data_IF_734509153323
#
_entry.id   IF_734509153323
#
_cell.length_a   1.000
_cell.length_b   1.000
_cell.length_c   1.000
_cell.angle_alpha   90.00
_cell.angle_beta   90.00
_cell.angle_gamma   90.00
#
_symmetry.space_group_name_H-M   'P 1'
#
loop_
_entity.id
_entity.type
_entity.pdbx_description
1 polymer ?
#
# COMPACT_ATOMS: atom_id res chain seq x y z
N UNK A 1 26.41 -4.49 -21.17
CA UNK A 1 25.13 -4.90 -20.72
C UNK A 1 25.14 -4.14 -19.42
N UNK A 2 23.86 -2.73 -19.65
CA UNK A 2 23.69 -1.87 -18.52
C UNK A 2 22.88 -2.36 -17.19
N UNK A 3 23.40 -3.09 -16.54
CA UNK A 3 22.84 -3.35 -15.02
C UNK A 3 22.11 -2.58 -14.74
N UNK A 4 20.82 -2.85 -14.04
CA UNK A 4 19.30 -1.82 -14.00
C UNK A 4 19.75 -1.21 -12.38
N UNK A 5 19.67 0.13 -12.12
CA UNK A 5 20.49 0.40 -10.86
C UNK A 5 18.42 0.53 -9.72
N UNK A 6 18.52 -0.48 -9.23
CA UNK A 6 17.29 -0.28 -8.28
C UNK A 6 17.44 0.65 -7.16
N UNK A 7 17.45 1.53 -6.62
CA UNK A 7 17.37 2.65 -5.59
C UNK A 7 15.92 2.54 -4.96
N UNK A 8 14.76 2.65 -5.09
CA UNK A 8 13.22 2.83 -4.91
C UNK A 8 12.57 1.52 -5.46
N UNK A 9 12.10 0.60 -4.33
CA UNK A 9 11.22 -0.21 -4.29
C UNK A 9 9.66 0.32 -3.57
N UNK A 10 8.19 -0.22 -4.51
CA UNK A 10 7.61 0.17 -3.89
C UNK A 10 6.67 -0.76 -3.07
N UNK A 11 6.48 -1.12 -2.15
CA UNK A 11 5.48 -2.22 -1.26
C UNK A 11 4.15 -1.57 -1.40
N UNK A 12 2.94 -1.87 -2.30
CA UNK A 12 2.21 -1.72 -1.30
C UNK A 12 1.34 -2.94 -0.67
N UNK A 13 0.85 -2.58 0.44
CA UNK A 13 0.08 -3.39 1.34
C UNK A 13 -0.98 -3.50 1.52
N UNK A 14 -1.86 -4.47 1.91
CA UNK A 14 -3.16 -4.41 2.32
C UNK A 14 -3.02 -4.80 4.24
N UNK A 15 -2.11 -4.50 4.81
CA UNK A 15 -1.83 -4.65 6.21
C UNK A 15 -2.52 -6.70 6.63
N UNK A 16 -2.37 -7.43 6.00
CA UNK A 16 -3.04 -8.71 6.07
C UNK A 16 -1.67 -9.21 6.70
N UNK A 17 -1.93 -10.43 7.10
CA UNK A 17 -0.85 -11.34 7.64
C UNK A 17 0.17 -11.91 6.44
N UNK A 18 -1.02 -11.89 5.24
CA UNK A 18 0.36 -12.02 4.40
C UNK A 18 0.90 -10.92 3.70
N UNK A 19 0.79 -10.17 4.04
CA UNK A 19 1.62 -8.66 3.65
C UNK A 19 3.11 -8.88 4.48
N UNK A 20 3.48 -9.48 5.51
CA UNK A 20 4.82 -10.16 6.38
C UNK A 20 5.29 -10.89 4.77
N UNK A 21 5.06 -11.83 5.20
CA UNK A 21 5.64 -12.42 4.04
C UNK A 21 6.33 -11.54 2.24
N UNK A 22 5.49 -11.06 2.08
CA UNK A 22 5.60 -9.39 1.10
C UNK A 22 6.39 -8.80 1.38
N UNK A 23 6.68 -7.98 2.67
CA UNK A 23 7.31 -6.97 3.31
C UNK A 23 8.70 -7.59 3.37
N UNK A 24 9.15 -8.76 3.55
CA UNK A 24 10.11 -10.21 3.81
C UNK A 24 11.00 -9.96 2.94
N UNK A 25 10.22 -9.95 1.14
CA UNK A 25 10.62 -9.98 0.25
C UNK A 25 11.43 -8.95 0.23
N UNK A 26 10.66 -7.83 0.31
CA UNK A 26 10.86 -6.40 0.03
C UNK A 26 12.11 -5.74 0.13
N UNK A 27 12.43 -5.84 1.80
CA UNK A 27 13.36 -5.95 2.81
C UNK A 27 14.55 -6.81 1.92
N UNK A 28 14.54 -8.06 1.88
CA UNK A 28 15.64 -8.53 1.21
C UNK A 28 16.34 -8.16 -0.46
N UNK A 29 15.19 -8.18 -0.71
CA UNK A 29 15.74 -7.33 -2.40
C UNK A 29 16.45 -5.96 -2.05
N UNK A 30 15.85 -5.07 -0.96
CA UNK A 30 16.27 -3.54 -1.12
C UNK A 30 17.62 -3.71 0.19
N UNK A 31 18.12 -4.66 0.62
CA UNK A 31 19.02 -5.09 1.34
C UNK A 31 19.71 -5.38 0.40
N UNK A 32 19.43 -6.24 -0.53
CA UNK A 32 20.75 -6.90 -1.81
C UNK A 32 21.30 -6.02 -2.83
N UNK A 33 20.52 -4.87 -2.96
CA UNK A 33 20.57 -4.07 -3.79
C UNK A 33 20.77 -2.27 -3.24
N UNK A 34 20.59 -2.20 -1.90
CA UNK A 34 21.01 -1.16 -1.32
C UNK A 34 20.19 -0.01 -1.55
N UNK A 35 19.05 -0.73 -1.80
CA UNK A 35 17.41 0.60 -2.29
C UNK A 35 16.51 0.43 -0.73
N UNK A 36 16.44 1.61 -0.61
CA UNK A 36 14.85 1.65 0.02
C UNK A 36 13.31 1.60 -0.57
N UNK A 37 12.96 1.72 0.23
CA UNK A 37 11.35 0.80 0.62
C UNK A 37 10.56 2.34 0.49
N UNK A 38 9.35 2.50 -0.43
CA UNK A 38 7.98 3.09 -0.42
C UNK A 38 7.22 2.38 0.13
N UNK A 39 6.34 2.16 1.75
CA UNK A 39 5.80 1.34 2.12
C UNK A 39 4.13 2.43 1.18
N UNK A 40 3.01 1.48 1.08
CA UNK A 40 1.71 2.22 0.78
C UNK A 40 0.56 1.17 0.56
N UNK A 41 -0.37 2.05 1.84
CA UNK A 41 -1.40 1.61 2.39
C UNK A 41 -2.36 2.39 1.37
N UNK A 42 -3.75 1.61 0.86
CA UNK A 42 -4.50 2.48 -0.10
C UNK A 42 -5.19 2.01 0.19
N UNK A 43 -6.62 2.97 0.77
CA UNK A 43 -7.74 3.07 1.58
C UNK A 43 -8.69 3.33 0.04
N UNK A 44 -10.25 2.01 -0.30
CA UNK A 44 -10.75 1.83 -1.47
C UNK A 44 -11.65 2.89 -0.67
N UNK A 45 -11.96 3.91 -1.68
CA UNK A 45 -13.31 4.60 -0.94
C UNK A 45 -14.67 3.98 -0.77
N UNK A 46 -15.20 3.66 0.28
CA UNK A 46 -16.60 2.94 0.74
C UNK A 46 -17.49 2.82 -0.97
N UNK A 47 -18.37 2.05 -1.17
CA UNK A 47 -19.10 2.17 -1.93
C UNK A 47 -20.39 3.09 -1.77
N UNK A 48 -20.80 3.70 -3.26
CA UNK A 48 -22.21 4.82 -3.07
C UNK A 48 -22.97 4.34 -1.91
N UNK A 49 -23.43 3.24 -1.80
CA UNK A 49 -24.27 2.58 -1.01
C UNK A 49 -24.03 2.88 0.65
N UNK A 50 -22.55 2.28 0.70
CA UNK A 50 -22.06 1.96 1.83
C UNK A 50 -21.91 4.00 2.92
N UNK A 51 -21.51 4.85 1.87
CA UNK A 51 -21.76 6.48 2.01
C UNK A 51 -22.94 6.90 2.27
N UNK A 52 -23.93 6.73 1.43
CA UNK A 52 -25.03 6.73 1.52
C UNK A 52 -25.87 6.56 2.98
N UNK A 53 -25.82 5.50 3.30
CA UNK A 53 -25.77 4.45 4.82
C UNK A 53 -25.55 5.28 6.03
N UNK A 54 -23.99 5.82 5.87
CA UNK A 54 -23.45 6.81 6.77
C UNK A 54 -24.13 8.03 6.51
N UNK A 55 -23.80 8.60 6.17
CA UNK A 55 -24.10 10.06 5.54
C UNK A 55 -26.57 10.02 5.74
N UNK A 56 -26.84 9.14 6.07
CA UNK A 56 -28.23 8.27 6.54
C UNK A 56 -28.50 8.52 7.90
N UNK A 57 -27.20 8.24 8.72
CA UNK A 57 -27.24 7.42 9.99
C UNK A 57 -26.65 9.34 11.37
N UNK A 58 -25.75 9.86 10.01
CA UNK A 58 -25.26 11.01 11.05
C UNK A 58 -26.52 12.39 11.09
N UNK A 59 -26.96 12.86 12.23
CA UNK A 59 -27.94 13.98 11.90
C UNK A 59 -27.28 14.80 10.74
N UNK A 60 -28.49 14.99 10.45
CA UNK A 60 -29.06 16.21 9.59
C UNK A 60 -28.62 17.91 9.89
N UNK A 61 -27.37 18.26 10.46
CA UNK A 61 -27.81 19.39 11.10
C UNK A 61 -26.35 20.03 11.41
N UNK A 62 -25.61 20.28 10.63
CA UNK A 62 -23.92 20.69 11.05
C UNK A 62 -23.83 21.66 9.15
N UNK A 63 -23.99 22.66 9.07
CA UNK A 63 -23.98 23.36 8.34
C UNK A 63 -22.45 24.24 7.94
N UNK A 64 -21.73 22.75 8.37
CA UNK A 64 -19.84 23.23 7.74
C UNK A 64 -19.39 21.59 7.78
N UNK A 65 -19.98 20.51 6.42
CA UNK A 65 -20.02 19.14 7.00
C UNK A 65 -18.33 18.93 5.79
N UNK A 66 -18.32 19.81 4.97
CA UNK A 66 -16.82 19.84 4.19
C UNK A 66 -15.27 19.96 5.02
N UNK A 67 -15.23 20.79 6.37
CA UNK A 67 -14.48 21.04 6.69
C UNK A 67 -14.23 19.99 8.05
N UNK A 68 -15.37 19.71 8.27
CA UNK A 68 -15.01 18.59 9.43
C UNK A 68 -15.06 17.45 8.97
N UNK A 69 -15.76 16.95 7.73
CA UNK A 69 -15.70 15.81 6.97
C UNK A 69 -14.09 15.50 6.84
N UNK A 70 -13.05 16.44 5.64
CA UNK A 70 -11.84 16.69 5.90
C UNK A 70 -11.02 16.10 6.65
N UNK A 71 -11.04 17.21 8.08
CA UNK A 71 -10.86 16.97 9.20
C UNK A 71 -10.63 15.13 9.71
N UNK A 72 -11.72 14.67 9.61
CA UNK A 72 -12.51 13.33 10.09
C UNK A 72 -11.25 12.23 9.06
N UNK A 73 -11.26 12.34 8.30
CA UNK A 73 -10.44 11.83 6.62
C UNK A 73 -9.27 12.16 7.04
N UNK A 74 -8.37 13.07 7.38
CA UNK A 74 -7.32 13.10 7.55
C UNK A 74 -6.75 12.60 8.66
N UNK A 75 -7.27 12.81 10.26
CA UNK A 75 -7.07 12.29 11.10
C UNK A 75 -6.98 10.65 11.55
N UNK A 76 -7.77 10.14 10.39
CA UNK A 76 -8.39 8.78 10.22
C UNK A 76 -7.06 8.28 9.29
N UNK A 77 -6.45 8.87 8.44
CA UNK A 77 -5.13 8.50 7.53
C UNK A 77 -3.84 8.67 8.47
N UNK A 78 -3.85 9.60 9.76
CA UNK A 78 -2.96 9.67 10.08
C UNK A 78 -2.97 8.53 11.12
N UNK A 79 -3.97 8.07 11.53
CA UNK A 79 -3.83 7.09 12.15
C UNK A 79 -3.46 6.03 11.58
N UNK A 80 -4.32 5.58 10.29
CA UNK A 80 -3.57 4.24 9.60
C UNK A 80 -2.00 4.82 9.74
N UNK A 81 -1.39 5.66 8.92
CA UNK A 81 -0.41 5.85 9.13
C UNK A 81 0.94 5.31 10.30
N UNK A 82 0.49 5.52 11.17
CA UNK A 82 0.72 5.35 12.60
C UNK A 82 0.67 3.71 12.48
N UNK A 83 -0.36 3.06 12.36
CA UNK A 83 -0.57 1.79 12.16
C UNK A 83 0.44 1.05 11.30
N UNK A 84 0.52 1.55 10.15
CA UNK A 84 1.51 0.48 8.87
C UNK A 84 2.91 0.92 9.44
N UNK A 85 3.50 2.17 9.85
CA UNK A 85 4.66 2.76 10.83
C UNK A 85 5.08 1.02 12.13
N UNK A 86 3.93 1.61 12.51
CA UNK A 86 4.50 0.81 13.73
C UNK A 86 4.39 -0.87 13.06
N UNK A 87 4.02 -1.48 12.23
CA UNK A 87 3.54 -2.81 11.67
C UNK A 87 4.93 -2.41 10.95
N UNK A 88 5.52 -2.29 10.20
CA UNK A 88 6.56 -1.56 9.77
C UNK A 88 8.14 -2.44 10.51
N UNK A 89 7.83 -1.53 11.82
CA UNK A 89 9.20 -1.59 12.82
C UNK A 89 8.54 -2.99 13.38
N UNK A 90 8.32 -3.41 13.64
CA UNK A 90 7.80 -4.58 14.34
C UNK A 90 8.39 -5.71 13.16
N UNK A 91 8.48 -5.16 11.99
CA UNK A 91 8.61 -7.24 10.87
C UNK A 91 10.18 -6.79 11.48
N UNK A 92 10.67 -5.22 11.33
CA UNK A 92 12.12 -4.98 11.17
C UNK A 92 13.04 -5.23 12.25
N UNK A 93 12.08 -5.34 13.13
CA UNK A 93 12.35 -5.69 15.10
C UNK A 93 13.52 -4.52 15.78
N UNK A 94 13.84 -3.43 14.86
CA UNK A 94 14.16 -2.31 14.76
C UNK A 94 13.64 -1.00 14.22
N UNK A 95 13.86 0.03 14.81
CA UNK A 95 13.26 1.40 14.48
C UNK A 95 14.64 1.64 13.84
N UNK A 96 15.71 2.09 14.13
CA UNK A 96 16.81 1.84 13.13
C UNK A 96 17.17 1.41 12.04
N UNK A 97 16.81 0.69 11.78
CA UNK A 97 16.65 -0.71 10.59
C UNK A 97 15.42 0.17 9.77
N UNK A 98 14.27 0.38 10.05
CA UNK A 98 13.11 1.30 9.50
C UNK A 98 13.78 2.52 8.92
N UNK A 99 14.50 3.40 9.78
CA UNK A 99 15.11 4.59 9.29
C UNK A 99 15.57 4.31 8.00
N UNK A 100 16.41 4.02 8.05
CA UNK A 100 17.73 3.30 7.25
C UNK A 100 17.08 2.89 5.54
N UNK A 101 16.00 1.78 5.85
CA UNK A 101 15.19 1.08 5.08
C UNK A 101 14.01 1.85 4.54
N UNK A 102 13.19 2.49 5.03
CA UNK A 102 11.86 3.10 4.64
C UNK A 102 12.00 4.51 4.41
N UNK A 103 12.09 4.85 3.36
CA UNK A 103 11.88 6.02 2.24
C UNK A 103 10.57 6.90 2.77
N UNK A 104 9.53 5.91 2.88
CA UNK A 104 8.15 6.65 3.05
C UNK A 104 7.34 5.59 3.28
N UNK A 105 6.17 6.17 4.00
CA UNK A 105 4.84 5.17 4.01
C UNK A 105 3.87 6.50 3.73
N UNK A 106 3.13 5.81 2.96
CA UNK A 106 1.56 6.72 2.64
C UNK A 106 0.64 6.03 2.55
N UNK A 107 -0.61 6.93 3.08
CA UNK A 107 -1.53 6.28 3.28
C UNK A 107 -2.73 7.10 2.27
N UNK A 108 -3.00 6.41 1.03
CA UNK A 108 -3.96 7.32 -0.03
C UNK A 108 -5.45 6.59 -0.05
N UNK A 109 -6.29 7.31 -0.53
CA UNK A 109 -7.48 6.90 -0.62
C UNK A 109 -7.56 7.09 -2.43
N UNK A 110 -8.26 5.72 -2.81
CA UNK A 110 -8.66 5.40 -4.36
C UNK A 110 -8.44 4.38 -4.92
N UNK A 111 -8.61 4.22 -6.00
CA UNK A 111 -8.83 2.93 -7.04
C UNK A 111 -7.25 2.27 -6.88
N UNK A 112 -7.27 0.88 -5.62
CA UNK A 112 -5.85 0.31 -5.89
C UNK A 112 -5.10 0.09 -6.71
N UNK A 113 -5.15 -0.34 -7.66
CA UNK A 113 -4.10 -0.37 -9.22
C UNK A 113 -3.42 0.88 -9.76
N UNK A 114 -4.50 2.47 -9.78
CA UNK A 114 -4.60 3.53 -10.22
C UNK A 114 -3.57 3.83 -9.25
N UNK A 115 -3.63 3.93 -7.96
CA UNK A 115 -2.87 4.71 -7.24
C UNK A 115 -1.49 4.02 -6.71
N UNK A 116 -1.50 2.77 -6.79
CA UNK A 116 -0.35 1.99 -6.93
C UNK A 116 0.57 2.47 -8.06
N UNK A 117 0.31 2.72 -9.39
CA UNK A 117 1.00 3.29 -10.55
C UNK A 117 1.20 4.61 -10.45
N UNK A 118 0.05 5.31 -10.08
CA UNK A 118 0.61 7.01 -10.03
C UNK A 118 1.73 7.10 -8.78
N UNK A 119 2.22 6.11 -7.78
CA UNK A 119 2.53 6.35 -6.65
C UNK A 119 4.18 5.74 -7.20
N UNK A 120 3.96 4.67 -7.84
CA UNK A 120 5.41 4.57 -8.51
C UNK A 120 6.38 5.19 -9.15
N UNK A 121 5.09 6.03 -10.18
CA UNK A 121 5.55 7.19 -11.40
C UNK A 121 6.13 8.13 -10.23
N UNK A 122 5.47 8.74 -9.13
CA UNK A 122 5.82 9.62 -8.08
C UNK A 122 7.00 9.34 -7.39
N UNK A 123 7.46 8.34 -6.72
CA UNK A 123 8.31 7.98 -6.23
C UNK A 123 9.77 7.78 -6.88
N UNK A 124 9.65 7.88 -8.58
CA UNK A 124 10.65 6.96 -9.27
C UNK A 124 10.83 5.49 -8.88
N UNK A 125 9.63 4.95 -8.54
CA UNK A 125 10.18 3.52 -8.39
C UNK A 125 10.66 2.73 -9.20
N UNK A 126 12.04 2.08 -9.60
CA UNK A 126 12.19 1.66 -9.47
C UNK A 126 11.56 -0.50 -9.97
N UNK A 127 10.76 -0.80 -8.76
CA UNK A 127 10.75 -2.02 -9.07
C UNK A 127 9.11 -2.04 -7.87
N UNK A 128 8.47 -2.75 -7.85
CA UNK A 128 7.21 -3.20 -7.33
C UNK A 128 7.11 -4.33 -6.90
N UNK A 129 6.60 -4.80 -5.57
CA UNK A 129 7.23 -5.98 -4.88
C UNK A 129 5.79 -6.02 -4.12
N UNK A 130 4.97 -6.86 -4.66
CA UNK A 130 3.58 -6.83 -4.45
C UNK A 130 2.79 -8.88 -3.83
N UNK A 131 1.66 -8.64 -3.17
CA UNK A 131 1.38 -10.07 -3.34
C UNK A 131 0.85 -10.41 -4.66
N UNK A 132 0.63 -11.70 -5.34
CA UNK A 132 -0.50 -12.50 -5.32
C UNK A 132 -2.07 -11.70 -5.53
N UNK A 133 -2.52 -12.02 -4.17
CA UNK A 133 -3.66 -11.50 -4.23
C UNK A 133 -3.76 -10.51 -2.61
N UNK A 134 -4.88 -10.03 -2.27
CA UNK A 134 -5.19 -9.06 -1.28
C UNK A 134 -5.92 -9.87 -0.20
N UNK A 135 -6.81 -9.43 0.85
CA UNK A 135 -7.80 -9.85 1.66
C UNK A 135 -8.68 -11.09 0.79
N UNK A 136 -9.24 -10.85 -0.09
CA UNK A 136 -10.49 -11.29 -0.60
C UNK A 136 -10.14 -12.91 -1.58
N UNK A 137 -9.02 -13.78 -0.97
CA UNK A 137 -8.18 -14.71 -1.76
C UNK A 137 -8.85 -15.76 -1.27
N UNK A 138 -9.99 -16.45 -2.83
CA UNK A 138 -10.75 -17.24 -2.41
C UNK A 138 -10.55 -18.81 -3.65
N UNK A 139 -9.19 -18.28 -4.06
CA UNK A 139 -8.98 -19.12 -5.15
C UNK A 139 -7.27 -19.12 -5.82
N UNK A 140 -7.02 -20.47 -5.43
CA UNK A 140 -5.60 -20.69 -5.43
C UNK A 140 -5.11 -20.63 -6.83
N UNK A 141 -6.16 -20.23 -8.13
CA UNK A 141 -5.70 -20.61 -9.27
C UNK A 141 -5.42 -18.80 -9.97
N UNK A 142 -6.12 -18.57 -9.40
CA UNK A 142 -6.06 -16.80 -10.44
C UNK A 142 -5.01 -15.82 -10.09
N UNK A 143 -4.38 -15.15 -10.46
CA UNK A 143 -3.94 -13.41 -10.33
C UNK A 143 -4.70 -12.40 -9.49
N UNK A 144 -4.78 -11.98 -8.20
CA UNK A 144 -6.00 -11.27 -8.08
C UNK A 144 -6.06 -9.63 -8.78
N UNK A 145 -7.29 -9.47 -8.65
CA UNK A 145 -7.64 -8.04 -9.68
C UNK A 145 -6.88 -7.33 -9.84
N UNK A 146 -6.21 -6.79 -8.51
CA UNK A 146 -4.99 -5.44 -8.38
C UNK A 146 -4.01 -5.81 -9.01
N UNK A 147 -3.11 -7.08 -8.29
CA UNK A 147 -2.26 -7.51 -9.12
C UNK A 147 -2.04 -7.77 -10.82
N UNK A 148 -3.34 -8.21 -11.27
CA UNK A 148 -3.22 -8.12 -12.68
C UNK A 148 -3.40 -6.82 -13.50
N UNK A 149 -3.61 -5.96 -13.09
CA UNK A 149 -3.90 -4.57 -13.60
C UNK A 149 -2.66 -4.13 -13.55
N UNK A 150 -2.12 -4.04 -11.91
CA UNK A 150 -0.98 -3.70 -11.82
C UNK A 150 0.27 -3.85 -13.33
N UNK A 151 0.39 -5.36 -13.09
CA UNK A 151 0.97 -6.31 -13.82
C UNK A 151 1.27 -6.11 -15.34
N UNK A 152 -0.18 -5.38 -16.11
CA UNK A 152 -0.40 -5.04 -17.36
C UNK A 152 -0.35 -3.55 -17.49
N UNK A 153 -0.21 -3.20 -16.33
CA UNK A 153 0.33 -1.36 -16.60
C UNK A 153 1.32 -0.81 -16.38
N UNK A 154 2.10 -1.55 -15.26
CA UNK A 154 3.40 -0.87 -14.57
C UNK A 154 4.47 -0.67 -15.91
N UNK A 155 4.94 0.11 -15.33
CA UNK A 155 6.10 0.99 -16.72
C UNK A 155 7.42 0.31 -15.81
N UNK A 156 7.54 -0.44 -15.02
CA UNK A 156 8.49 -0.86 -14.23
C UNK A 156 8.48 -2.34 -14.16
N UNK A 157 9.15 -3.31 -13.67
CA UNK A 157 9.31 -4.35 -13.04
C UNK A 157 8.23 -4.54 -11.99
N UNK A 158 7.89 -5.82 -12.23
CA UNK A 158 6.84 -6.29 -10.88
C UNK A 158 7.10 -7.52 -10.56
N UNK A 159 7.40 -7.84 -8.73
CA UNK A 159 7.85 -9.10 -8.55
C UNK A 159 6.33 -9.19 -7.54
N UNK A 160 6.10 -10.66 -8.32
CA UNK A 160 4.90 -11.40 -7.39
C UNK A 160 5.32 -12.18 -6.41
N UNK A 161 4.68 -12.16 -5.22
CA UNK A 161 4.95 -12.77 -3.98
C UNK A 161 3.82 -13.74 -3.69
N UNK A 162 3.80 -15.40 -4.11
CA UNK A 162 2.67 -15.79 -3.83
C UNK A 162 2.63 -16.04 -1.87
N UNK A 163 1.36 -16.63 -2.47
CA UNK A 163 0.36 -17.03 -1.48
C UNK A 163 0.70 -18.10 -1.06
N UNK A 164 1.16 -19.08 -1.35
CA UNK A 164 1.20 -20.44 -0.96
C UNK A 164 0.71 -20.62 0.29
N UNK A 165 -0.51 -21.76 0.99
CA UNK A 165 -0.27 -22.49 2.23
C UNK A 165 0.53 -23.07 2.75
#
# INVERSE_FOLDING_TARGET
MVIPDIKTILYPTDLSRHGKKVFSYSEVIAAALGAQIVVLHVVEPLSKQASAVIDGILPSGIDDTGTMHRKGVEALKETIEEEVRGYCIELLGDSSKFDALIKAVEVIDGLCAQVILDRAGKHDADLIVMGTHGHSAFSDMLLGSVAHKVVHRASVPVTLVPFKS
#
